data_IF_418537454551
#
_entry.id   IF_418537454551
#
_cell.length_a   1.000
_cell.length_b   1.000
_cell.length_c   1.000
_cell.angle_alpha   90.00
_cell.angle_beta   90.00
_cell.angle_gamma   90.00
#
_symmetry.space_group_name_H-M   'P 1'
#
loop_
_entity.id
_entity.type
_entity.pdbx_description
1 polymer ?
#
# COMPACT_ATOMS: atom_id res chain seq x y z
N UNK A 1 29.03 18.06 5.74
CA UNK A 1 29.51 16.97 5.74
C UNK A 1 29.02 16.75 3.85
N UNK A 2 30.10 16.29 2.75
CA UNK A 2 30.21 16.10 1.05
C UNK A 2 28.84 15.89 0.87
N UNK A 3 28.44 16.35 0.80
CA UNK A 3 27.18 15.24 -0.42
C UNK A 3 28.66 15.07 -1.58
N UNK A 4 28.58 14.14 -2.09
CA UNK A 4 28.71 13.49 -3.20
C UNK A 4 27.70 13.29 -4.79
N UNK A 5 27.46 14.40 -4.67
CA UNK A 5 26.98 14.82 -6.09
C UNK A 5 27.98 14.35 -7.31
N UNK A 6 28.04 13.17 -7.34
CA UNK A 6 29.15 12.79 -8.59
C UNK A 6 28.47 12.96 -9.60
N UNK A 7 29.09 13.98 -10.55
CA UNK A 7 28.47 13.75 -12.09
C UNK A 7 27.30 15.14 -12.61
N UNK A 8 28.47 16.65 -12.53
CA UNK A 8 27.81 17.51 -13.07
C UNK A 8 27.67 17.67 -14.73
N UNK A 9 26.49 17.61 -15.38
CA UNK A 9 26.31 18.03 -16.64
C UNK A 9 25.06 19.00 -16.88
N UNK A 10 25.37 20.27 -17.40
CA UNK A 10 24.59 20.85 -16.99
C UNK A 10 24.21 20.88 -18.43
N UNK A 11 22.81 20.23 -19.08
CA UNK A 11 21.74 20.22 -20.22
C UNK A 11 20.66 20.10 -19.91
N UNK A 12 19.83 21.29 -20.28
CA UNK A 12 18.51 21.24 -20.22
C UNK A 12 18.20 20.11 -21.41
N UNK A 13 17.68 19.15 -20.50
CA UNK A 13 17.15 17.98 -21.72
C UNK A 13 16.41 17.14 -20.89
N UNK A 14 15.01 16.75 -21.21
CA UNK A 14 14.13 15.82 -21.39
C UNK A 14 13.97 14.77 -20.26
N UNK A 15 13.26 14.75 -19.21
CA UNK A 15 12.99 13.26 -18.65
C UNK A 15 13.68 12.81 -18.24
N UNK A 16 14.53 13.00 -16.66
CA UNK A 16 15.31 12.39 -16.19
C UNK A 16 14.83 10.24 -16.43
N UNK A 17 15.67 10.29 -17.27
CA UNK A 17 15.76 8.68 -16.81
C UNK A 17 16.59 8.49 -15.55
N UNK A 18 15.31 7.65 -14.91
CA UNK A 18 16.25 7.27 -13.32
C UNK A 18 15.43 6.05 -12.57
N UNK A 19 16.37 5.32 -11.40
CA UNK A 19 16.28 4.25 -11.20
C UNK A 19 16.39 4.92 -9.33
N UNK A 20 14.27 4.99 -8.94
CA UNK A 20 14.53 4.94 -7.35
C UNK A 20 14.48 3.55 -7.04
N UNK A 21 15.56 3.05 -6.22
CA UNK A 21 15.65 2.47 -5.19
C UNK A 21 15.15 2.69 -3.53
N UNK A 22 14.12 1.55 -3.32
CA UNK A 22 13.69 1.74 -2.13
C UNK A 22 14.15 0.47 -1.10
N UNK A 23 14.79 0.58 -0.16
CA UNK A 23 15.10 -1.29 0.78
C UNK A 23 14.45 -0.71 2.04
N UNK A 24 14.04 -1.84 2.10
CA UNK A 24 13.16 -2.69 3.37
C UNK A 24 13.83 -3.24 4.24
N UNK A 25 13.61 -3.31 5.40
CA UNK A 25 14.25 -4.73 6.28
C UNK A 25 13.33 -5.11 7.34
N UNK A 26 13.75 -6.42 7.67
CA UNK A 26 12.90 -7.09 9.04
C UNK A 26 13.74 -7.07 9.98
N UNK A 27 14.84 -6.92 10.34
CA UNK A 27 15.86 -6.88 10.72
C UNK A 27 15.63 -5.42 12.01
N UNK A 28 15.80 -5.90 13.06
CA UNK A 28 16.12 -4.24 14.46
C UNK A 28 16.75 -3.29 13.60
N UNK A 29 16.18 -2.00 14.05
CA UNK A 29 17.00 -0.85 12.99
C UNK A 29 16.88 0.14 14.28
N UNK A 30 17.95 1.19 15.05
CA UNK A 30 18.80 0.80 14.75
C UNK A 30 19.19 -0.62 16.05
N UNK A 31 19.75 -1.63 15.76
CA UNK A 31 20.54 -2.74 16.45
C UNK A 31 21.13 -3.69 15.82
N UNK A 32 20.58 -4.55 15.03
CA UNK A 32 21.03 -5.70 14.45
C UNK A 32 21.73 -5.11 12.94
N UNK A 33 20.92 -4.39 12.22
CA UNK A 33 21.09 -3.56 11.57
C UNK A 33 21.83 -2.28 11.76
N UNK A 34 22.81 -1.83 11.14
CA UNK A 34 23.49 -0.59 11.94
C UNK A 34 23.79 0.36 10.13
N UNK A 35 23.76 -0.09 9.29
CA UNK A 35 23.73 -0.04 8.15
C UNK A 35 24.12 -0.50 6.79
N UNK A 36 23.66 0.09 6.04
CA UNK A 36 23.13 -0.35 4.46
C UNK A 36 24.15 0.60 3.18
N UNK A 37 25.07 -0.82 3.00
CA UNK A 37 26.24 -0.53 1.73
C UNK A 37 25.50 -0.49 0.41
N UNK A 38 25.09 -0.09 -0.31
CA UNK A 38 24.72 -0.21 -1.51
C UNK A 38 26.16 0.20 -2.74
N UNK A 39 26.53 -1.24 -3.83
CA UNK A 39 27.50 -0.95 -5.04
C UNK A 39 26.48 -1.06 -6.20
N UNK A 40 26.50 -0.25 -7.29
CA UNK A 40 26.03 -0.42 -8.63
C UNK A 40 27.07 -0.39 -9.32
N UNK A 41 27.36 -1.62 -9.99
CA UNK A 41 28.08 -2.21 -11.50
C UNK A 41 27.18 -2.50 -12.80
N UNK A 42 28.14 -2.92 -13.92
CA UNK A 42 27.98 -3.74 -15.03
C UNK A 42 27.93 -4.87 -15.23
N UNK A 43 27.76 -5.92 -13.47
CA UNK A 43 28.81 -6.91 -13.72
C UNK A 43 30.52 -6.91 -13.16
N UNK A 44 30.74 -7.47 -12.25
CA UNK A 44 31.89 -7.30 -11.39
C UNK A 44 33.05 -6.78 -12.31
N UNK A 45 33.18 -5.78 -12.29
CA UNK A 45 35.32 -5.16 -12.87
C UNK A 45 34.91 -4.00 -13.71
N UNK A 46 33.69 -3.03 -13.56
CA UNK A 46 34.08 -1.50 -13.68
C UNK A 46 34.08 -0.72 -12.65
N UNK A 47 34.52 0.50 -12.30
CA UNK A 47 34.83 1.34 -11.54
C UNK A 47 33.31 1.68 -10.75
N UNK A 48 32.73 0.60 -9.66
CA UNK A 48 31.64 0.70 -9.23
C UNK A 48 31.03 1.80 -8.55
N UNK A 49 30.08 2.32 -8.65
CA UNK A 49 29.43 3.45 -7.90
C UNK A 49 29.14 2.47 -6.21
N UNK A 50 29.79 3.32 -5.24
CA UNK A 50 29.31 3.11 -3.65
C UNK A 50 28.59 4.26 -2.99
N UNK A 51 28.07 3.95 -2.38
CA UNK A 51 26.99 4.46 -0.98
C UNK A 51 27.14 3.92 0.18
N UNK A 52 26.99 4.11 1.07
CA UNK A 52 27.08 3.85 2.77
C UNK A 52 25.95 4.34 3.24
N UNK A 53 24.99 3.81 3.80
CA UNK A 53 23.74 4.28 4.75
C UNK A 53 23.84 4.01 5.69
N UNK A 54 24.45 5.11 7.31
CA UNK A 54 24.46 4.48 8.43
C UNK A 54 23.10 4.92 9.02
N UNK A 55 22.48 3.99 9.70
CA UNK A 55 21.04 3.16 10.34
C UNK A 55 21.53 3.69 11.87
N UNK A 56 22.88 4.10 12.37
CA UNK A 56 22.69 4.46 14.01
C UNK A 56 23.98 5.78 13.58
N UNK A 57 24.15 6.12 15.12
CA UNK A 57 24.48 7.34 15.22
C UNK A 57 24.06 8.82 15.14
N UNK A 58 24.93 9.96 14.84
CA UNK A 58 24.21 10.96 14.86
C UNK A 58 24.07 11.82 13.34
N UNK A 59 24.45 10.40 12.26
CA UNK A 59 24.00 10.91 10.87
C UNK A 59 23.12 9.57 10.15
N UNK A 60 22.24 9.37 11.11
CA UNK A 60 21.28 8.16 10.82
C UNK A 60 20.35 8.55 9.97
N UNK A 61 20.36 7.29 9.04
CA UNK A 61 18.81 7.32 8.21
C UNK A 61 18.47 6.89 8.85
N UNK A 62 16.66 6.68 8.65
CA UNK A 62 15.48 6.21 8.76
C UNK A 62 15.04 4.94 7.89
N UNK A 63 14.76 4.23 8.09
CA UNK A 63 13.82 2.95 7.29
C UNK A 63 12.32 3.27 6.89
N UNK A 64 11.71 3.00 5.85
CA UNK A 64 12.53 2.31 5.01
C UNK A 64 13.49 3.90 4.01
N UNK A 65 14.28 2.89 3.30
CA UNK A 65 15.98 3.77 3.35
C UNK A 65 15.05 4.23 1.52
N UNK A 66 16.03 5.22 0.74
CA UNK A 66 15.69 5.28 -0.50
C UNK A 66 16.79 5.98 -1.17
N UNK A 67 17.44 6.00 -2.32
CA UNK A 67 18.37 6.41 -3.30
C UNK A 67 17.92 6.63 -4.83
N UNK A 68 18.15 7.57 -5.55
CA UNK A 68 18.34 7.45 -6.77
C UNK A 68 19.31 7.03 -7.62
N UNK A 69 19.41 5.85 -8.62
CA UNK A 69 20.38 5.75 -9.12
C UNK A 69 20.28 6.62 -10.70
N UNK A 70 21.49 6.86 -11.25
CA UNK A 70 20.86 7.43 -12.92
C UNK A 70 21.64 7.05 -13.97
N UNK A 71 21.96 6.52 -15.14
CA UNK A 71 22.26 6.04 -15.96
C UNK A 71 23.37 6.51 -16.51
N UNK A 72 24.12 5.91 -16.39
CA UNK A 72 25.59 6.33 -16.67
C UNK A 72 25.87 6.77 -18.20
N UNK A 73 26.06 8.08 -18.35
CA UNK A 73 26.32 8.71 -19.67
C UNK A 73 24.65 8.85 -20.34
N UNK A 74 23.68 8.66 -19.52
CA UNK A 74 22.34 8.80 -20.07
C UNK A 74 22.46 7.54 -20.84
N UNK A 75 22.91 6.40 -20.86
CA UNK A 75 22.49 5.11 -21.55
C UNK A 75 21.19 4.45 -20.61
N UNK A 76 20.13 4.23 -21.14
CA UNK A 76 18.81 3.92 -20.25
C UNK A 76 18.68 2.12 -20.78
N UNK A 77 19.80 2.05 -21.53
CA UNK A 77 19.57 0.42 -22.59
C UNK A 77 20.44 -0.39 -21.44
N UNK A 78 21.44 0.27 -20.61
CA UNK A 78 22.20 -0.79 -19.98
C UNK A 78 21.73 -1.50 -19.00
N UNK A 79 21.92 -2.74 -18.82
CA UNK A 79 21.67 -3.78 -17.43
C UNK A 79 22.61 -2.88 -16.59
N UNK A 80 21.67 -2.89 -14.74
CA UNK A 80 22.60 -2.31 -13.88
C UNK A 80 22.42 -3.78 -12.51
N UNK A 81 23.64 -3.99 -12.11
CA UNK A 81 23.64 -4.89 -11.21
C UNK A 81 24.02 -4.04 -9.71
N UNK A 82 22.85 -4.11 -8.69
CA UNK A 82 22.27 -3.45 -7.52
C UNK A 82 23.16 -4.48 -6.43
N UNK A 83 24.15 -4.16 -6.17
CA UNK A 83 24.41 -5.23 -4.23
C UNK A 83 23.92 -4.15 -3.29
N UNK A 84 23.45 -4.89 -2.25
CA UNK A 84 22.59 -4.39 -0.96
C UNK A 84 23.25 -4.86 -0.13
N UNK A 85 24.13 -4.56 0.55
CA UNK A 85 24.46 -5.37 2.23
C UNK A 85 23.78 -4.93 3.18
N UNK A 86 23.28 -5.23 4.09
CA UNK A 86 23.31 -4.95 5.50
C UNK A 86 24.28 -5.45 6.31
N UNK A 87 25.09 -4.07 7.27
CA UNK A 87 25.53 -4.32 8.11
C UNK A 87 25.64 -4.29 9.41
N UNK A 88 25.85 -5.19 10.28
CA UNK A 88 26.12 -4.65 11.63
C UNK A 88 26.70 -3.35 12.15
N UNK A 89 26.75 -3.43 13.68
CA UNK A 89 27.77 -2.14 14.25
C UNK A 89 29.39 -2.47 14.36
N UNK A 90 29.55 -3.79 13.80
CA UNK A 90 31.12 -4.45 13.54
C UNK A 90 31.77 -3.59 11.98
N UNK A 91 30.57 -3.26 11.65
CA UNK A 91 30.66 -3.24 9.90
C UNK A 91 30.66 -4.80 8.82
N UNK A 92 30.58 -5.90 9.46
CA UNK A 92 30.08 -7.48 9.11
C UNK A 92 28.97 -7.22 8.35
N UNK A 93 28.93 -7.55 7.34
CA UNK A 93 27.85 -7.75 6.00
C UNK A 93 27.19 -9.15 7.05
N UNK A 94 25.49 -8.75 7.22
CA UNK A 94 24.71 -9.98 7.68
C UNK A 94 24.10 -10.42 6.84
N UNK A 95 23.35 -9.62 6.06
CA UNK A 95 22.65 -9.71 4.82
C UNK A 95 23.60 -9.65 3.22
N UNK A 96 23.11 -10.07 2.29
CA UNK A 96 23.35 -9.58 1.02
C UNK A 96 22.46 -9.68 0.21
N UNK A 97 22.00 -9.00 -0.47
CA UNK A 97 20.84 -9.00 -1.46
C UNK A 97 21.37 -8.26 -2.84
N UNK A 98 21.62 -8.81 -4.15
CA UNK A 98 21.99 -9.22 -5.47
C UNK A 98 20.23 -8.05 -6.31
N UNK A 99 20.28 -7.41 -7.27
CA UNK A 99 19.06 -7.42 -8.08
C UNK A 99 19.79 -7.02 -9.13
N UNK A 100 19.28 -7.24 -10.53
CA UNK A 100 19.59 -7.33 -11.43
C UNK A 100 18.39 -6.55 -12.50
N UNK A 101 18.48 -5.46 -13.02
CA UNK A 101 17.29 -4.54 -13.31
C UNK A 101 18.10 -3.49 -14.50
N UNK A 102 17.18 -2.81 -15.03
CA UNK A 102 16.93 -2.01 -16.34
C UNK A 102 16.53 -0.83 -16.13
N UNK A 103 17.36 0.28 -16.66
CA UNK A 103 16.36 1.47 -16.94
C UNK A 103 14.89 1.49 -17.36
N UNK A 104 14.00 2.48 -17.27
CA UNK A 104 13.08 2.52 -18.56
C UNK A 104 13.57 4.06 -18.97
N UNK A 105 13.42 4.36 -19.97
CA UNK A 105 13.30 5.58 -20.95
C UNK A 105 12.86 6.38 -20.85
N UNK A 106 12.82 7.48 -20.44
CA UNK A 106 12.26 8.84 -20.50
C UNK A 106 11.52 8.65 -18.64
N UNK A 107 11.69 7.97 -18.04
CA UNK A 107 11.17 7.68 -17.19
C UNK A 107 11.48 7.17 -15.61
N UNK A 108 11.25 8.19 -14.36
CA UNK A 108 11.75 6.79 -13.69
C UNK A 108 11.21 5.57 -12.87
N UNK A 109 12.08 4.70 -13.13
CA UNK A 109 11.29 3.43 -12.43
C UNK A 109 11.76 2.84 -10.80
N UNK A 110 11.16 2.16 -10.06
CA UNK A 110 11.18 2.03 -8.90
C UNK A 110 11.49 0.68 -8.55
N UNK A 111 12.98 0.27 -7.58
CA UNK A 111 12.62 -0.87 -7.08
C UNK A 111 12.74 -1.18 -5.51
N UNK A 112 11.76 -2.06 -4.96
CA UNK A 112 12.17 -2.54 -4.08
C UNK A 112 13.00 -3.47 -3.59
N UNK A 113 13.71 -3.57 -3.11
CA UNK A 113 14.72 -4.19 -2.01
C UNK A 113 14.02 -4.69 -0.79
N UNK A 114 14.50 -5.56 -0.20
CA UNK A 114 13.68 -5.93 0.92
C UNK A 114 14.93 -6.77 1.51
N UNK A 115 15.59 -6.60 2.35
CA UNK A 115 17.11 -7.42 3.11
C UNK A 115 16.25 -8.29 4.41
N UNK A 116 16.30 -9.40 4.23
CA UNK A 116 15.63 -10.19 4.73
C UNK A 116 16.16 -10.67 6.23
N UNK A 117 15.84 -11.21 7.13
CA UNK A 117 16.41 -11.95 8.12
C UNK A 117 16.55 -13.34 7.83
N UNK A 118 15.64 -13.90 7.23
CA UNK A 118 15.79 -15.58 6.64
C UNK A 118 16.57 -15.05 5.48
N UNK A 119 17.40 -14.54 5.28
CA UNK A 119 18.34 -14.82 4.45
C UNK A 119 20.04 -14.61 5.21
N UNK A 120 20.13 -13.72 6.42
CA UNK A 120 21.19 -14.07 7.45
C UNK A 120 21.91 -15.03 6.77
N UNK A 121 23.42 -14.22 6.84
CA UNK A 121 24.66 -15.08 6.31
C UNK A 121 24.41 -16.09 5.24
N UNK A 122 23.23 -16.22 4.67
CA UNK A 122 22.78 -16.79 3.25
C UNK A 122 23.33 -16.93 2.41
N UNK A 123 24.26 -17.53 1.78
CA UNK A 123 25.17 -17.03 -0.07
C UNK A 123 24.60 -18.13 -0.93
N UNK A 124 23.86 -17.53 -1.84
CA UNK A 124 23.93 -18.38 -3.19
C UNK A 124 25.25 -18.46 -3.92
N UNK A 125 25.75 -19.59 -4.71
CA UNK A 125 26.81 -20.07 -4.93
C UNK A 125 26.55 -19.58 -6.73
N UNK A 126 25.46 -20.36 -6.87
CA UNK A 126 25.40 -19.83 -8.60
C UNK A 126 25.19 -18.75 -8.97
N UNK A 127 25.50 -18.33 -9.78
CA UNK A 127 25.63 -17.09 -10.51
C UNK A 127 24.03 -16.68 -11.13
N UNK A 128 23.51 -15.39 -10.88
CA UNK A 128 22.56 -15.23 -11.34
C UNK A 128 21.26 -15.25 -10.12
N UNK A 129 21.75 -15.68 -8.56
CA UNK A 129 21.24 -16.12 -7.93
C UNK A 129 21.05 -15.43 -6.33
N UNK A 130 20.40 -14.61 -5.98
CA UNK A 130 20.36 -13.88 -4.52
C UNK A 130 19.57 -14.57 -4.05
N UNK A 131 20.00 -14.70 -2.10
CA UNK A 131 18.67 -14.83 -1.33
C UNK A 131 17.54 -13.97 -1.43
N UNK A 132 16.42 -14.81 -1.21
CA UNK A 132 14.69 -13.79 -1.46
C UNK A 132 14.03 -14.82 -0.68
N UNK A 133 13.14 -14.47 0.27
CA UNK A 133 12.74 -15.32 1.12
C UNK A 133 13.21 -16.44 2.49
N UNK A 134 14.32 -16.74 2.35
CA UNK A 134 15.35 -17.30 2.79
C UNK A 134 15.11 -18.66 1.77
N UNK A 135 15.26 -18.43 0.23
CA UNK A 135 15.89 -19.51 -0.79
C UNK A 135 16.76 -18.38 -1.57
N UNK A 136 17.24 -19.76 -2.40
CA UNK A 136 17.81 -18.70 -3.58
C UNK A 136 17.03 -18.61 -4.52
N UNK A 137 17.15 -17.52 -5.50
CA UNK A 137 15.74 -17.27 -6.17
C UNK A 137 16.80 -16.41 -7.61
N UNK A 138 16.13 -16.32 -8.76
CA UNK A 138 16.80 -15.20 -9.94
C UNK A 138 17.18 -14.16 -9.48
N UNK A 139 18.38 -13.15 -9.28
CA UNK A 139 18.25 -12.04 -8.94
C UNK A 139 17.45 -10.94 -9.83
N UNK A 140 16.61 -11.18 -10.80
CA UNK A 140 16.26 -10.52 -11.77
C UNK A 140 15.41 -10.12 -11.48
N UNK A 141 14.94 -8.54 -11.13
CA UNK A 141 13.81 -7.99 -10.66
C UNK A 141 13.82 -7.03 -12.07
N UNK A 142 12.38 -6.96 -12.38
CA UNK A 142 11.30 -5.65 -13.45
C UNK A 142 11.37 -4.74 -12.64
N UNK A 143 11.73 -3.54 -13.40
CA UNK A 143 11.66 -2.13 -12.54
C UNK A 143 10.17 -1.75 -13.18
N UNK A 144 9.77 -1.36 -11.59
CA UNK A 144 8.28 -0.65 -12.03
C UNK A 144 8.31 0.72 -12.23
N UNK A 145 7.66 1.07 -13.26
CA UNK A 145 7.27 2.33 -13.90
C UNK A 145 6.40 3.40 -12.59
N UNK A 146 6.97 4.35 -12.70
CA UNK A 146 7.07 4.69 -11.19
C UNK A 146 6.02 6.45 -11.52
N UNK A 147 5.12 6.89 -12.35
CA UNK A 147 4.84 8.26 -12.64
C UNK A 147 4.36 8.78 -11.29
N UNK A 148 5.19 9.91 -10.98
CA UNK A 148 4.96 10.34 -9.78
C UNK A 148 5.79 11.29 -8.69
N UNK A 149 7.29 10.90 -9.12
CA UNK A 149 8.50 11.57 -8.47
C UNK A 149 9.07 12.47 -8.96
N UNK A 150 8.54 14.14 -8.62
CA UNK A 150 9.74 15.08 -8.94
C UNK A 150 11.55 15.20 -8.04
N UNK A 151 11.97 15.65 -9.31
CA UNK A 151 13.31 16.20 -7.58
C UNK A 151 12.26 16.71 -6.61
N UNK A 152 12.96 15.84 -5.33
CA UNK A 152 12.37 16.52 -4.20
C UNK A 152 11.02 15.97 -3.26
N UNK A 153 10.59 14.82 -4.06
CA UNK A 153 9.44 13.85 -3.32
C UNK A 153 10.18 13.01 -2.45
N UNK A 154 11.24 12.20 -2.96
CA UNK A 154 12.02 11.00 -2.00
C UNK A 154 11.30 11.21 -0.77
N UNK A 155 11.38 9.96 -0.59
CA UNK A 155 11.14 9.23 1.23
C UNK A 155 11.46 10.70 1.67
N UNK A 156 10.93 11.46 2.69
CA UNK A 156 11.82 12.13 3.57
C UNK A 156 13.01 11.74 3.45
N UNK A 157 14.18 12.97 2.75
CA UNK A 157 15.23 12.27 2.51
C UNK A 157 15.98 11.98 3.40
N UNK A 158 16.74 10.87 3.31
CA UNK A 158 18.28 10.18 4.44
C UNK A 158 19.24 11.44 4.96
N UNK A 159 18.44 12.68 4.40
CA UNK A 159 19.44 13.65 5.33
C UNK A 159 19.49 13.75 6.64
N UNK A 160 20.97 13.95 7.29
CA UNK A 160 21.25 14.04 8.24
C UNK A 160 19.83 15.48 8.72
N UNK A 161 19.52 14.90 10.09
CA UNK A 161 18.93 16.29 10.33
C UNK A 161 20.15 17.27 10.52
N UNK A 162 20.24 18.26 9.92
CA UNK A 162 21.45 18.90 9.96
C UNK A 162 20.04 20.33 10.86
N UNK A 163 20.80 21.12 12.29
CA UNK A 163 20.26 21.95 12.71
C UNK A 163 20.23 23.86 12.14
N UNK A 164 19.43 23.63 11.12
CA UNK A 164 19.43 25.26 9.75
C UNK A 164 18.02 25.70 10.33
N UNK A 165 17.71 26.75 10.71
CA UNK A 165 16.61 27.52 10.82
C UNK A 165 15.92 27.59 9.52
N UNK A 166 14.79 27.23 9.30
CA UNK A 166 13.82 27.54 7.91
C UNK A 166 13.70 29.38 7.49
N UNK A 167 14.41 29.62 6.90
CA UNK A 167 14.04 31.09 6.48
C UNK A 167 12.99 31.05 4.87
N UNK A 168 11.91 31.12 5.00
CA UNK A 168 11.22 31.43 4.10
C UNK A 168 10.56 33.03 3.91
N UNK A 169 11.24 33.78 3.26
CA UNK A 169 10.84 34.82 2.74
C UNK A 169 9.69 35.16 1.77
N UNK A 170 8.58 35.67 2.01
CA UNK A 170 7.52 35.35 0.67
C UNK A 170 8.02 36.87 -0.32
N UNK A 171 8.18 36.89 -1.55
CA UNK A 171 8.31 37.72 -1.86
C UNK A 171 7.66 37.83 -3.39
N UNK A 172 6.41 38.19 -3.75
CA UNK A 172 5.78 38.55 -5.16
C UNK A 172 6.07 39.16 -6.29
N UNK A 173 6.22 39.51 -7.20
CA UNK A 173 5.98 39.88 -8.44
C UNK A 173 5.00 39.28 -9.72
N UNK A 174 3.56 39.80 -10.10
CA UNK A 174 3.28 39.03 -11.42
C UNK A 174 3.57 40.12 -13.10
N UNK A 175 2.80 39.29 -13.69
CA UNK A 175 2.72 40.51 -14.87
C UNK A 175 2.50 40.15 -16.31
N UNK A 176 1.56 40.35 -17.24
CA UNK A 176 1.43 40.52 -18.24
C UNK A 176 0.76 39.80 -19.23
N UNK A 177 -0.68 38.96 -19.88
CA UNK A 177 -1.26 39.55 -20.53
C UNK A 177 -0.85 39.04 -22.00
N UNK A 178 -1.78 38.49 -22.69
CA UNK A 178 -2.43 38.37 -23.99
C UNK A 178 -1.83 38.17 -25.21
N UNK A 179 -2.23 36.84 -25.90
CA UNK A 179 -2.07 36.67 -27.37
C UNK A 179 -3.37 35.49 -27.68
N UNK A 180 -4.37 36.12 -28.04
CA UNK A 180 -5.02 35.33 -28.67
C UNK A 180 -4.69 34.77 -30.52
N UNK A 181 -4.67 33.32 -30.54
CA UNK A 181 -4.88 33.31 -32.31
C UNK A 181 -5.81 32.12 -32.20
N UNK A 182 -6.69 32.00 -33.25
CA UNK A 182 -7.60 30.98 -33.30
C UNK A 182 -7.32 30.78 -35.09
N UNK A 183 -7.47 29.44 -34.84
CA UNK A 183 -7.93 28.24 -36.42
C UNK A 183 -6.19 27.91 -37.06
N UNK A 184 -6.57 26.75 -37.05
CA UNK A 184 -6.89 25.56 -38.30
C UNK A 184 -6.47 24.37 -38.18
N UNK A 185 -7.60 23.61 -38.70
CA UNK A 185 -7.32 22.21 -38.48
C UNK A 185 -7.16 21.35 -39.74
N UNK A 186 -6.27 20.11 -39.27
CA UNK A 186 -5.91 19.54 -40.17
C UNK A 186 -5.89 18.16 -39.42
N UNK A 187 -6.65 17.17 -39.84
CA UNK A 187 -6.31 15.39 -39.75
C UNK A 187 -5.22 14.62 -39.49
N UNK A 188 -4.95 14.18 -39.11
CA UNK A 188 -3.97 13.13 -39.76
C UNK A 188 -4.15 11.55 -38.75
N UNK A 189 -3.91 10.54 -39.06
CA UNK A 189 -4.18 9.24 -38.37
C UNK A 189 -3.10 8.73 -37.84
N UNK A 190 -3.15 7.94 -36.75
CA UNK A 190 -2.61 7.07 -36.49
C UNK A 190 -1.30 6.38 -35.58
N UNK A 191 -1.07 6.92 -34.26
CA UNK A 191 -0.14 6.45 -33.86
C UNK A 191 -0.72 6.70 -31.95
N UNK A 192 -0.96 5.44 -31.62
CA UNK A 192 -0.36 5.77 -30.17
C UNK A 192 0.36 6.36 -29.30
N UNK A 193 -0.29 7.30 -28.76
CA UNK A 193 0.32 8.23 -28.15
C UNK A 193 0.31 7.74 -26.65
N UNK A 194 1.39 8.04 -25.72
CA UNK A 194 1.66 7.94 -24.47
C UNK A 194 0.74 8.70 -23.66
N UNK A 195 -0.25 8.27 -22.89
CA UNK A 195 -1.11 9.09 -21.90
C UNK A 195 -1.21 10.52 -22.02
N UNK A 196 -1.71 11.15 -22.21
CA UNK A 196 -2.11 12.42 -22.19
C UNK A 196 -2.29 12.61 -20.81
N UNK A 197 -2.01 13.30 -19.73
CA UNK A 197 -2.95 13.58 -18.27
C UNK A 197 -3.81 13.54 -18.15
N UNK A 198 -4.92 12.65 -18.37
CA UNK A 198 -6.24 12.51 -18.86
C UNK A 198 -7.33 13.85 -18.10
N UNK A 199 -7.57 14.50 -19.04
CA UNK A 199 -8.29 15.70 -18.45
C UNK A 199 -9.48 15.08 -17.99
N UNK A 200 -10.03 13.98 -18.68
CA UNK A 200 -11.28 12.82 -18.45
C UNK A 200 -11.24 12.53 -17.74
N UNK A 201 -11.61 12.07 -15.78
CA UNK A 201 -11.78 11.18 -15.46
C UNK A 201 -11.92 9.74 -16.04
N UNK A 202 -11.42 8.58 -15.93
CA UNK A 202 -10.97 7.40 -15.85
C UNK A 202 -11.40 6.43 -14.96
N UNK A 203 -12.51 5.73 -15.16
CA UNK A 203 -12.68 4.73 -14.12
C UNK A 203 -12.38 2.96 -14.00
N UNK A 204 -12.80 2.13 -13.86
CA UNK A 204 -13.02 0.92 -14.41
C UNK A 204 -14.11 0.54 -14.98
N UNK A 205 -14.94 1.67 -15.39
CA UNK A 205 -16.59 1.25 -15.92
C UNK A 205 -15.73 -0.11 -17.56
N UNK A 206 -16.52 -1.07 -17.71
CA UNK A 206 -16.20 -1.99 -18.64
C UNK A 206 -14.87 -2.61 -18.95
N UNK A 207 -13.90 -2.34 -17.56
CA UNK A 207 -12.54 -2.85 -17.40
C UNK A 207 -12.66 -3.54 -16.64
N UNK A 208 -11.55 -5.23 -16.71
CA UNK A 208 -11.26 -5.88 -15.99
C UNK A 208 -9.49 -5.84 -15.95
N UNK A 209 -9.07 -6.49 -15.15
CA UNK A 209 -7.71 -6.93 -14.70
C UNK A 209 -6.93 -5.36 -14.03
N UNK A 210 -5.57 -5.66 -14.52
CA UNK A 210 -4.93 -4.55 -13.88
C UNK A 210 -4.88 -3.32 -14.89
N UNK A 211 -5.74 -2.34 -14.01
CA UNK A 211 -5.35 -0.78 -14.45
C UNK A 211 -5.63 0.68 -14.09
N UNK A 212 -4.37 1.45 -14.79
CA UNK A 212 -4.45 2.95 -14.43
C UNK A 212 -5.68 3.64 -14.40
N UNK A 213 -6.18 3.91 -13.82
CA UNK A 213 -7.60 5.13 -13.89
C UNK A 213 -7.24 5.92 -13.01
N UNK A 214 -7.80 7.02 -13.20
CA UNK A 214 -7.82 8.37 -12.55
C UNK A 214 -9.62 9.05 -12.57
N UNK A 215 -10.04 8.51 -10.97
CA UNK A 215 -11.39 9.26 -11.01
C UNK A 215 -11.56 10.50 -10.88
N UNK A 216 -10.72 11.44 -10.46
CA UNK A 216 -10.46 12.81 -10.61
C UNK A 216 -10.49 13.21 -11.66
N UNK A 217 -9.24 12.77 -12.92
CA UNK A 217 -8.76 13.19 -13.81
C UNK A 217 -7.96 14.49 -13.39
N UNK A 218 -8.82 15.65 -14.30
CA UNK A 218 -7.86 17.23 -13.21
C UNK A 218 -7.76 17.33 -12.45
N UNK A 219 -8.17 16.11 -11.35
CA UNK A 219 -8.36 16.97 -9.78
C UNK A 219 -6.79 16.83 -9.50
N UNK A 220 -6.89 16.70 -8.13
CA UNK A 220 -5.88 16.77 -6.90
C UNK A 220 -5.29 15.20 -7.10
N UNK A 221 -5.85 14.03 -6.90
CA UNK A 221 -5.27 12.98 -7.26
C UNK A 221 -4.78 12.32 -7.94
N UNK A 222 -3.35 12.22 -8.21
CA UNK A 222 -2.77 11.52 -9.48
C UNK A 222 -2.95 10.05 -9.99
N UNK A 223 -3.09 9.55 -10.89
CA UNK A 223 -3.49 8.53 -11.69
C UNK A 223 -2.96 7.63 -10.95
N UNK A 224 -3.48 6.41 -10.86
CA UNK A 224 -2.80 5.00 -9.61
C UNK A 224 -3.25 3.85 -10.89
N UNK A 225 -2.34 2.46 -9.83
CA UNK A 225 -2.60 1.60 -10.67
C UNK A 225 -3.52 0.93 -9.45
N UNK A 226 -4.79 -0.38 -10.28
CA UNK A 226 -6.03 -0.73 -9.31
C UNK A 226 -5.82 -1.87 -10.26
N UNK A 227 -6.66 -2.80 -9.20
CA UNK A 227 -7.38 -4.16 -10.12
C UNK A 227 -9.13 -3.68 -10.36
N UNK A 228 -9.02 -3.78 -11.79
CA UNK A 228 -10.64 -3.43 -12.11
C UNK A 228 -11.66 -4.99 -12.03
N UNK A 229 -12.83 -4.97 -11.95
CA UNK A 229 -13.43 -6.24 -12.01
C UNK A 229 -14.87 -6.07 -12.44
N UNK A 230 -15.56 -5.83 -13.18
CA UNK A 230 -16.99 -5.52 -13.93
C UNK A 230 -17.27 -4.44 -13.59
N UNK A 231 -16.41 -3.37 -13.78
CA UNK A 231 -16.60 -1.96 -12.90
C UNK A 231 -16.34 -1.65 -11.58
N UNK A 232 -15.80 -2.79 -11.07
CA UNK A 232 -15.60 -2.72 -9.64
C UNK A 232 -13.84 -2.33 -9.24
N UNK A 233 -14.14 -1.56 -8.50
CA UNK A 233 -12.46 -0.63 -8.47
C UNK A 233 -11.99 -1.51 -7.01
N UNK A 234 -10.57 -2.35 -7.11
CA UNK A 234 -9.92 -2.75 -6.06
C UNK A 234 -9.65 -1.55 -4.57
N UNK A 235 -10.40 -2.06 -3.69
CA UNK A 235 -9.79 -0.61 -2.60
C UNK A 235 -9.20 -1.26 -1.64
N UNK A 236 -8.85 -2.67 -1.05
CA UNK A 236 -8.14 -2.98 -0.16
C UNK A 236 -8.17 -4.50 -0.10
N UNK A 237 -7.17 -5.14 0.07
CA UNK A 237 -7.30 -6.63 0.46
C UNK A 237 -6.72 -6.84 2.27
N UNK A 238 -7.26 -7.94 2.74
CA UNK A 238 -6.90 -8.05 3.89
C UNK A 238 -6.74 -10.08 4.21
N UNK A 239 -5.76 -9.79 4.66
CA UNK A 239 -5.23 -11.08 5.48
C UNK A 239 -5.73 -11.23 6.50
N UNK A 240 -6.96 -12.28 7.06
CA UNK A 240 -7.89 -11.94 7.80
C UNK A 240 -6.90 -12.52 9.45
N UNK A 241 -5.19 -13.19 9.34
CA UNK A 241 -4.63 -13.80 9.90
C UNK A 241 -3.53 -12.62 10.46
N UNK A 242 -3.48 -11.78 9.46
CA UNK A 242 -2.61 -10.54 10.18
C UNK A 242 -2.85 -9.33 10.61
N UNK A 243 -2.17 -9.15 11.84
CA UNK A 243 -2.81 -8.20 12.95
C UNK A 243 -2.32 -6.50 12.09
N UNK A 244 -2.08 -6.72 10.69
CA UNK A 244 -1.95 -5.32 10.39
C UNK A 244 -3.29 -4.66 10.04
N UNK A 245 -3.90 -5.46 9.60
CA UNK A 245 -5.42 -4.85 9.42
C UNK A 245 -6.43 -4.53 10.72
N UNK A 246 -5.94 -5.35 11.89
CA UNK A 246 -6.71 -5.09 13.02
C UNK A 246 -7.38 -4.00 13.46
N UNK A 247 -8.87 -3.17 13.74
CA UNK A 247 -9.83 -2.07 14.15
C UNK A 247 -8.56 -1.26 14.81
N UNK A 248 -7.90 -1.32 15.12
CA UNK A 248 -7.24 -0.49 16.13
C UNK A 248 -5.96 0.13 15.29
N UNK A 249 -5.63 -0.50 14.18
CA UNK A 249 -4.29 -0.13 13.53
C UNK A 249 -4.86 1.02 12.97
N UNK A 250 -3.82 2.12 13.34
CA UNK A 250 -3.73 3.04 12.64
C UNK A 250 -3.38 3.44 10.93
N UNK A 251 -3.35 2.44 10.30
CA UNK A 251 -3.38 2.16 9.03
C UNK A 251 -4.95 2.22 8.46
N UNK A 252 -5.98 2.35 9.25
CA UNK A 252 -7.60 2.88 8.45
C UNK A 252 -7.57 3.95 8.82
N UNK A 253 -6.58 4.90 9.33
CA UNK A 253 -7.20 6.35 9.49
C UNK A 253 -5.90 7.25 9.28
N UNK A 254 -4.75 6.74 8.92
CA UNK A 254 -4.13 7.42 8.54
C UNK A 254 -4.19 7.99 7.13
N UNK A 255 -4.01 9.30 6.64
CA UNK A 255 -3.78 9.98 5.72
C UNK A 255 -2.72 9.82 4.64
N UNK A 256 -1.62 9.79 5.63
CA UNK A 256 -0.16 9.33 4.85
C UNK A 256 0.63 8.45 4.73
N UNK A 257 -0.55 7.23 4.78
CA UNK A 257 0.06 5.86 4.74
C UNK A 257 0.60 5.57 3.48
N UNK A 258 1.71 5.46 2.92
CA UNK A 258 1.26 4.76 1.56
C UNK A 258 0.99 3.83 1.38
N UNK A 259 0.56 3.69 -0.38
CA UNK A 259 -0.15 2.37 -0.24
C UNK A 259 1.07 0.71 -0.29
N UNK A 260 0.35 -0.16 0.31
CA UNK A 260 0.80 -1.11 0.82
C UNK A 260 0.01 -2.50 0.12
N UNK A 261 1.34 -3.31 -0.26
CA UNK A 261 0.89 -4.54 -0.70
C UNK A 261 0.58 -4.38 -1.94
N UNK A 262 0.31 -5.78 -3.11
CA UNK A 262 0.04 -5.55 -4.17
C UNK A 262 -1.52 -4.98 -5.05
N UNK A 263 -1.53 -4.52 -5.80
CA UNK A 263 -3.12 -4.80 -6.29
C UNK A 263 -3.44 -6.02 -6.53
N UNK A 264 -2.74 -6.91 -6.63
CA UNK A 264 -2.95 -8.34 -7.76
C UNK A 264 -3.84 -8.94 -6.80
N UNK A 265 -5.10 -9.46 -6.54
CA UNK A 265 -6.43 -10.27 -6.10
C UNK A 265 -6.11 -11.52 -5.58
N UNK A 266 -4.83 -12.20 -6.76
CA UNK A 266 -4.59 -13.21 -6.02
C UNK A 266 -3.43 -13.42 -5.26
N UNK A 267 -2.73 -12.44 -4.93
CA UNK A 267 -1.94 -12.26 -3.88
C UNK A 267 -2.76 -12.00 -2.14
N UNK A 268 -2.18 -13.26 -1.34
CA UNK A 268 -2.38 -13.39 -0.12
C UNK A 268 -2.37 -12.47 0.47
N UNK A 269 -1.63 -11.33 0.41
CA UNK A 269 -1.30 -10.75 1.77
C UNK A 269 -1.76 -9.33 2.36
N UNK A 270 -1.87 -8.54 2.61
CA UNK A 270 -2.63 -7.28 3.26
C UNK A 270 -2.15 -6.01 2.29
N UNK A 271 -3.09 -5.72 1.82
CA UNK A 271 -3.09 -4.43 0.92
C UNK A 271 -4.09 -3.34 0.66
N UNK A 272 -3.69 -2.03 1.25
CA UNK A 272 -4.14 -0.65 1.07
C UNK A 272 -3.72 0.38 0.00
N UNK A 273 -5.12 0.16 -0.77
CA UNK A 273 -4.59 1.02 -2.56
C UNK A 273 -4.96 2.43 -2.49
N UNK A 274 -4.20 3.23 -3.21
CA UNK A 274 -4.41 4.53 -3.69
C UNK A 274 -6.17 4.68 -3.86
N UNK A 275 -7.01 3.92 -4.40
CA UNK A 275 -8.55 4.16 -4.46
C UNK A 275 -8.95 4.26 -2.80
N UNK A 276 -8.24 3.38 -1.84
CA UNK A 276 -9.33 3.30 -0.45
C UNK A 276 -9.26 5.00 0.15
N UNK A 277 -8.22 6.18 -0.07
CA UNK A 277 -7.83 7.13 0.29
C UNK A 277 -8.92 7.91 -1.01
N UNK A 278 -8.35 7.56 -2.01
CA UNK A 278 -8.95 8.95 -3.15
C UNK A 278 -10.12 8.72 -3.78
N UNK A 279 -10.83 6.82 -3.99
CA UNK A 279 -11.99 6.74 -4.76
C UNK A 279 -13.67 7.08 -4.10
N UNK A 280 -14.22 8.08 -4.65
CA UNK A 280 -15.47 8.39 -4.00
C UNK A 280 -16.41 7.02 -4.17
N UNK A 281 -16.77 6.32 -3.00
CA UNK A 281 -17.99 5.12 -3.09
C UNK A 281 -19.41 5.45 -2.98
N UNK A 282 -20.69 4.65 -3.32
CA UNK A 282 -21.46 4.85 -2.79
C UNK A 282 -21.84 3.01 -2.62
N UNK A 283 -21.25 1.91 -3.59
CA UNK A 283 -21.27 0.73 -2.77
C UNK A 283 -20.39 0.01 -3.04
N UNK A 284 -19.88 -0.74 -2.06
CA UNK A 284 -19.09 -1.92 -1.90
C UNK A 284 -19.12 -3.48 -1.91
N UNK A 285 -18.46 -4.11 -3.13
CA UNK A 285 -18.68 -5.25 -3.47
C UNK A 285 -17.54 -6.03 -2.18
N UNK A 286 -17.90 -6.68 -1.04
CA UNK A 286 -16.76 -7.83 -0.50
C UNK A 286 -16.91 -8.97 -0.47
N UNK A 287 -15.58 -9.86 -0.94
CA UNK A 287 -15.28 -10.70 -0.93
C UNK A 287 -14.82 -11.39 -0.08
N UNK A 288 -14.57 -12.45 0.44
CA UNK A 288 -14.16 -13.09 1.34
C UNK A 288 -14.05 -14.70 0.85
N UNK A 289 -12.50 -15.22 1.06
CA UNK A 289 -12.18 -15.65 0.70
C UNK A 289 -11.91 -17.34 2.13
N UNK A 290 -12.14 -18.63 1.62
CA UNK A 290 -11.90 -19.71 2.73
C UNK A 290 -11.04 -20.89 1.71
N UNK A 291 -10.00 -21.14 1.38
CA UNK A 291 -9.80 -22.10 0.38
C UNK A 291 -9.83 -21.51 -0.60
N UNK A 292 -10.32 -22.48 -1.66
CA UNK A 292 -11.21 -22.55 -2.97
C UNK A 292 -12.55 -21.88 -3.17
N UNK A 293 -12.98 -21.61 -1.58
CA UNK A 293 -13.93 -21.00 -1.81
C UNK A 293 -13.65 -19.91 -1.64
N UNK A 294 -15.08 -18.83 -2.32
CA UNK A 294 -15.06 -17.48 -2.58
C UNK A 294 -16.68 -17.15 -2.39
N UNK A 295 -17.04 -16.17 -1.53
CA UNK A 295 -18.23 -15.53 -1.45
C UNK A 295 -18.48 -14.80 -1.68
N UNK A 296 -18.92 -13.34 -2.08
CA UNK A 296 -19.40 -11.99 -2.28
C UNK A 296 -20.67 -11.63 -1.76
N UNK A 297 -20.60 -10.26 -2.11
CA UNK A 297 -21.92 -9.62 -1.57
C UNK A 297 -22.16 -8.10 -2.06
N UNK A 298 -22.93 -7.48 -2.39
CA UNK A 298 -22.64 -6.32 -2.82
C UNK A 298 -23.77 -5.47 -1.60
N UNK A 299 -22.84 -4.25 -1.09
CA UNK A 299 -23.77 -3.91 -0.44
C UNK A 299 -23.97 -1.82 -0.45
N UNK A 300 -24.59 -1.52 -0.62
CA UNK A 300 -24.94 0.34 -0.67
C UNK A 300 -24.55 0.59 0.69
N UNK A 301 -23.88 2.03 0.49
CA UNK A 301 -23.71 3.12 1.64
C UNK A 301 -24.69 4.21 1.65
N UNK A 302 -25.06 3.70 2.43
CA UNK A 302 -26.59 4.70 3.18
C UNK A 302 -26.08 5.74 3.71
N UNK A 303 -26.83 7.21 4.00
CA UNK A 303 -27.06 8.39 4.22
C UNK A 303 -26.61 9.67 3.58
N UNK A 304 -26.09 10.56 4.50
CA UNK A 304 -26.50 12.48 3.63
C UNK A 304 -24.96 12.10 3.15
N UNK A 305 -24.50 12.64 2.54
CA UNK A 305 -23.16 12.99 2.47
C UNK A 305 -22.73 11.93 0.98
N UNK A 306 -22.76 11.15 0.37
CA UNK A 306 -22.43 10.37 -0.74
C UNK A 306 -22.32 11.11 -1.70
N UNK A 307 -21.30 10.38 -2.66
CA UNK A 307 -20.45 9.38 -2.24
C UNK A 307 -19.07 9.90 -1.48
N UNK A 308 -18.78 8.47 -0.68
CA UNK A 308 -17.50 9.31 -0.09
C UNK A 308 -16.18 8.25 -0.03
N UNK A 309 -15.40 8.63 0.13
CA UNK A 309 -14.02 7.91 0.27
C UNK A 309 -13.84 7.07 1.77
N UNK A 310 -13.27 5.85 1.53
CA UNK A 310 -13.18 4.99 2.77
C UNK A 310 -12.74 5.06 3.96
N UNK A 311 -11.42 5.95 3.73
CA UNK A 311 -10.86 6.48 4.44
C UNK A 311 -11.68 7.64 5.45
N UNK A 312 -12.25 8.71 4.81
CA UNK A 312 -13.34 9.47 5.40
C UNK A 312 -14.35 8.96 6.46
N UNK A 313 -15.09 7.27 6.22
CA UNK A 313 -16.26 7.11 6.24
C UNK A 313 -15.57 6.36 7.52
N UNK A 314 -14.31 5.60 7.77
CA UNK A 314 -13.71 4.50 8.79
C UNK A 314 -13.13 6.01 9.92
N UNK A 315 -12.91 7.22 9.54
CA UNK A 315 -12.72 7.95 10.46
C UNK A 315 -13.75 9.05 11.39
N UNK A 316 -14.98 9.11 10.84
CA UNK A 316 -15.85 9.78 11.34
C UNK A 316 -16.34 9.36 12.49
N UNK A 317 -16.81 10.07 13.49
CA UNK A 317 -17.28 9.60 14.59
C UNK A 317 -18.91 9.53 14.61
N UNK A 318 -19.54 9.48 13.42
CA UNK A 318 -20.32 9.18 12.73
C UNK A 318 -20.56 7.84 11.90
N UNK A 319 -20.43 6.78 12.38
CA UNK A 319 -20.72 5.38 11.44
C UNK A 319 -21.32 6.17 9.85
N UNK A 320 -20.65 5.58 9.34
CA UNK A 320 -21.69 5.55 7.49
C UNK A 320 -22.25 4.03 7.59
N UNK A 321 -23.85 4.47 7.27
CA UNK A 321 -24.41 3.19 7.78
C UNK A 321 -24.27 2.52 6.42
N UNK A 322 -24.15 0.94 6.63
CA UNK A 322 -24.00 0.20 5.33
C UNK A 322 -25.16 -0.92 5.07
N UNK A 323 -26.14 -0.85 3.98
CA UNK A 323 -26.90 -1.93 3.37
C UNK A 323 -26.29 -3.08 4.23
N UNK A 324 -27.37 -3.77 3.79
CA UNK A 324 -27.67 -5.39 4.01
C UNK A 324 -27.78 -5.50 5.03
N UNK A 325 -28.65 -6.97 5.18
CA UNK A 325 -29.26 -7.78 6.87
C UNK A 325 -28.14 -8.70 7.48
N UNK A 326 -28.06 -8.82 8.28
CA UNK A 326 -27.49 -9.99 9.05
C UNK A 326 -27.37 -11.34 7.80
N UNK A 327 -28.29 -11.89 7.14
CA UNK A 327 -28.14 -12.79 6.67
C UNK A 327 -27.16 -12.86 5.84
N UNK A 328 -27.19 -11.55 4.76
CA UNK A 328 -26.21 -11.68 3.84
C UNK A 328 -24.58 -11.23 4.19
N UNK A 329 -24.26 -10.23 5.14
CA UNK A 329 -23.04 -10.65 6.05
C UNK A 329 -22.84 -11.68 6.60
N UNK A 330 -23.73 -12.81 7.16
CA UNK A 330 -23.09 -13.80 7.86
C UNK A 330 -22.88 -15.15 7.03
N UNK A 331 -23.72 -14.43 5.33
CA UNK A 331 -23.20 -15.51 4.30
C UNK A 331 -21.79 -15.61 3.31
N UNK A 332 -21.49 -14.01 3.50
CA UNK A 332 -20.08 -13.95 3.46
C UNK A 332 -19.10 -15.07 4.17
N UNK A 333 -19.22 -15.21 5.38
CA UNK A 333 -18.36 -15.68 6.40
C UNK A 333 -18.83 -17.62 6.29
N UNK A 334 -19.69 -17.38 5.82
CA UNK A 334 -20.65 -19.17 4.96
C UNK A 334 -20.55 -19.99 6.60
N UNK A 335 -20.79 -19.45 7.75
CA UNK A 335 -21.12 -19.59 8.91
C UNK A 335 -22.63 -19.18 9.60
N UNK A 336 -23.03 -20.30 10.74
CA UNK A 336 -24.31 -19.82 11.41
C UNK A 336 -23.69 -18.96 12.67
N UNK A 337 -22.54 -18.13 12.61
CA UNK A 337 -21.85 -17.56 13.68
C UNK A 337 -22.76 -16.51 14.47
N UNK A 338 -23.05 -15.91 13.46
CA UNK A 338 -24.28 -14.54 14.11
C UNK A 338 -25.30 -15.32 13.54
N UNK A 339 -26.26 -16.21 14.11
CA UNK A 339 -27.52 -16.48 14.02
C UNK A 339 -28.25 -15.83 15.16
N UNK A 340 -29.33 -15.19 15.36
CA UNK A 340 -30.73 -15.01 16.16
C UNK A 340 -30.42 -14.56 17.30
N UNK A 341 -30.16 -12.95 16.95
CA UNK A 341 -29.48 -12.13 17.87
C UNK A 341 -30.47 -10.98 17.53
N UNK A 342 -30.58 -10.44 18.67
CA UNK A 342 -32.03 -9.62 19.28
C UNK A 342 -31.86 -7.88 18.78
N UNK A 343 -30.17 -7.31 18.54
CA UNK A 343 -29.81 -6.34 18.02
C UNK A 343 -28.75 -6.45 17.00
N UNK A 344 -28.85 -5.46 16.31
CA UNK A 344 -27.56 -5.72 14.97
C UNK A 344 -27.28 -4.38 14.83
N UNK A 345 -26.04 -4.14 14.36
CA UNK A 345 -25.38 -3.31 13.80
C UNK A 345 -24.18 -3.15 12.67
N UNK A 346 -25.20 -2.55 11.70
CA UNK A 346 -24.11 -2.54 9.94
C UNK A 346 -23.45 -1.07 9.94
N UNK A 347 -22.37 -0.77 9.66
CA UNK A 347 -21.18 -0.04 9.18
C UNK A 347 -20.45 0.46 9.20
N UNK A 348 -20.20 1.61 8.62
CA UNK A 348 -18.44 1.91 8.89
C UNK A 348 -17.88 3.00 9.90
N UNK A 349 -17.25 2.86 10.98
CA UNK A 349 -17.17 1.50 11.66
C UNK A 349 -18.63 0.99 12.35
N UNK A 350 -18.88 -0.52 12.11
CA UNK A 350 -19.69 -1.34 13.17
C UNK A 350 -18.95 -1.27 14.51
N UNK A 351 -19.87 -0.65 15.40
CA UNK A 351 -19.76 -0.83 16.76
C UNK A 351 -20.65 -0.82 18.07
N UNK A 352 -21.00 -1.53 18.48
CA UNK A 352 -21.70 -1.58 20.20
C UNK A 352 -22.12 0.07 20.73
N UNK A 353 -23.72 0.19 21.18
CA UNK A 353 -23.57 1.48 21.93
C UNK A 353 -22.65 1.82 22.84
N UNK A 354 -22.41 3.46 22.81
CA UNK A 354 -21.41 3.58 24.20
C UNK A 354 -19.85 3.31 23.65
N UNK A 355 -19.09 2.81 22.83
CA UNK A 355 -18.16 2.61 22.32
C UNK A 355 -17.55 1.53 23.07
N UNK A 356 -17.82 0.62 23.36
CA UNK A 356 -17.52 -0.97 23.91
C UNK A 356 -16.21 -1.10 23.13
N UNK A 357 -15.33 -1.21 23.81
CA UNK A 357 -14.13 -1.20 22.88
C UNK A 357 -13.74 -2.68 22.95
N UNK A 358 -14.82 -3.89 23.09
CA UNK A 358 -14.84 -4.79 23.31
C UNK A 358 -14.96 -5.66 21.62
N UNK A 359 -15.73 -5.14 21.29
CA UNK A 359 -16.21 -6.16 19.45
C UNK A 359 -16.30 -4.67 18.54
N UNK A 360 -15.38 -4.61 17.73
CA UNK A 360 -15.35 -3.44 16.53
C UNK A 360 -14.83 -4.37 15.38
N UNK A 361 -15.92 -3.55 14.36
CA UNK A 361 -15.02 -3.94 12.91
C UNK A 361 -15.48 -2.61 12.06
N UNK A 362 -14.46 -2.78 11.67
CA UNK A 362 -14.37 -1.34 10.37
C UNK A 362 -15.10 -1.64 9.33
N UNK A 363 -15.26 -2.54 8.77
CA UNK A 363 -16.52 -2.76 7.25
C UNK A 363 -17.11 -4.13 8.07
N UNK A 364 -18.66 -3.78 8.54
CA UNK A 364 -19.42 -5.28 8.97
C UNK A 364 -20.38 -5.10 9.46
N UNK A 365 -20.70 -6.38 10.34
CA UNK A 365 -21.81 -6.19 11.43
C UNK A 365 -20.89 -6.74 12.73
N UNK A 366 -21.85 -5.99 13.45
CA UNK A 366 -21.87 -6.57 15.39
C UNK A 366 -23.07 -6.87 15.89
N UNK A 367 -23.58 -7.79 16.05
CA UNK A 367 -24.48 -8.66 16.46
C UNK A 367 -24.70 -8.76 17.90
N UNK A 368 -25.78 -8.80 18.83
CA UNK A 368 -25.70 -9.14 20.46
C UNK A 368 -27.01 -9.91 20.71
N UNK A 369 -27.00 -10.57 21.56
CA UNK A 369 -28.07 -11.65 22.13
C UNK A 369 -29.30 -10.67 22.72
N UNK A 370 -28.78 -9.18 23.37
CA UNK A 370 -29.27 -8.43 23.72
C UNK A 370 -30.44 -7.37 23.25
N UNK A 371 -31.25 -6.74 23.21
CA UNK A 371 -32.09 -5.82 22.44
C UNK A 371 -31.31 -4.44 22.46
N UNK A 372 -30.49 -4.28 23.18
CA UNK A 372 -29.54 -2.94 23.28
C UNK A 372 -28.30 -2.87 22.28
N UNK A 373 -27.66 -3.93 21.84
CA UNK A 373 -26.83 -4.03 21.36
C UNK A 373 -25.52 -3.50 22.72
N UNK A 374 -25.49 -3.82 23.83
CA UNK A 374 -24.47 -3.27 24.80
C UNK A 374 -23.22 -4.17 24.95
N UNK A 375 -23.27 -5.42 24.89
CA UNK A 375 -22.85 -6.40 24.57
C UNK A 375 -22.77 -7.05 23.25
N UNK A 376 -22.15 -7.05 22.52
CA UNK A 376 -21.75 -7.78 21.35
C UNK A 376 -21.37 -9.70 21.75
N UNK A 377 -22.07 -10.09 20.83
CA UNK A 377 -22.14 -11.60 21.07
C UNK A 377 -21.72 -12.08 19.47
N UNK A 378 -21.41 -11.83 18.63
CA UNK A 378 -21.23 -12.11 17.48
C UNK A 378 -20.43 -10.98 16.63
N UNK A 379 -19.94 -11.17 15.40
CA UNK A 379 -19.46 -10.12 14.33
C UNK A 379 -19.15 -10.83 12.80
N UNK A 380 -19.21 -9.98 12.14
CA UNK A 380 -18.87 -10.42 10.85
C UNK A 380 -18.21 -8.92 10.01
N UNK A 381 -16.88 -9.53 9.71
CA UNK A 381 -16.43 -8.06 8.27
C UNK A 381 -15.07 -8.65 8.43
N UNK A 382 -14.71 -7.32 8.27
CA UNK A 382 -13.48 -6.89 7.69
C UNK A 382 -12.42 -5.58 9.03
N UNK A 383 -11.47 -5.38 9.56
CA UNK A 383 -10.76 -5.21 10.60
C UNK A 383 -11.34 -5.11 11.57
N UNK A 384 -11.72 -6.14 12.31
CA UNK A 384 -12.13 -6.78 13.17
C UNK A 384 -10.68 -6.60 14.44
N UNK A 385 -11.68 -6.54 15.66
CA UNK A 385 -10.78 -6.18 16.98
C UNK A 385 -11.70 -6.76 18.00
N UNK A 386 -11.21 -7.62 18.83
CA UNK A 386 -12.53 -8.32 19.66
C UNK A 386 -11.14 -8.52 21.34
N UNK A 387 -12.13 -7.79 22.13
CA UNK A 387 -11.12 -7.24 23.70
C UNK A 387 -11.77 -8.89 24.51
N UNK A 388 -11.14 -9.51 25.39
CA UNK A 388 -11.71 -10.37 26.06
C UNK A 388 -12.98 -9.69 26.86
N UNK A 389 -14.09 -11.02 27.15
CA UNK A 389 -15.14 -10.65 28.39
C UNK A 389 -15.28 -11.78 28.76
N UNK A 390 -15.44 -11.69 29.96
CA UNK A 390 -15.84 -13.01 31.22
C UNK A 390 -16.91 -13.98 30.12
N UNK A 391 -16.33 -14.97 30.17
CA UNK A 391 -17.29 -16.07 29.44
C UNK A 391 -17.19 -15.98 27.62
N UNK A 392 -16.41 -15.24 27.33
CA UNK A 392 -16.47 -15.38 25.56
C UNK A 392 -14.99 -15.48 24.93
N UNK A 393 -14.51 -15.65 24.17
CA UNK A 393 -13.44 -16.27 23.90
C UNK A 393 -12.56 -14.94 23.13
N UNK A 394 -11.23 -14.42 23.02
CA UNK A 394 -10.43 -13.43 22.18
C UNK A 394 -10.49 -14.39 20.72
N UNK A 395 -10.70 -13.33 19.66
CA UNK A 395 -10.01 -13.63 18.48
C UNK A 395 -8.74 -12.74 17.75
N UNK A 396 -7.75 -13.25 17.28
CA UNK A 396 -7.15 -12.50 16.31
C UNK A 396 -7.25 -12.21 15.05
N UNK A 397 -8.35 -12.88 14.41
CA UNK A 397 -8.61 -12.71 13.19
C UNK A 397 -9.35 -11.38 12.33
N UNK A 398 -8.50 -10.43 11.74
CA UNK A 398 -9.25 -9.58 11.41
C UNK A 398 -9.95 -9.16 9.94
N UNK A 399 -10.47 -10.42 9.63
CA UNK A 399 -11.51 -10.83 8.86
C UNK A 399 -12.04 -11.67 8.35
N UNK A 400 -13.33 -12.16 8.95
CA UNK A 400 -14.25 -13.39 8.73
C UNK A 400 -15.42 -13.40 9.84
N UNK A 401 -15.72 -14.02 10.73
CA UNK A 401 -16.89 -13.30 11.77
C UNK A 401 -16.94 -14.67 12.53
N UNK A 402 -17.49 -14.22 13.44
CA UNK A 402 -17.17 -15.35 14.99
C UNK A 402 -18.62 -15.00 16.52
N UNK A 403 -19.23 -15.74 16.59
CA UNK A 403 -19.76 -15.73 18.09
C UNK A 403 -18.73 -16.25 19.02
N UNK A 404 -18.68 -14.96 19.81
CA UNK A 404 -17.92 -14.55 21.04
C UNK A 404 -18.38 -15.11 22.15
N UNK A 405 -19.73 -15.43 22.83
CA UNK A 405 -19.95 -15.92 23.89
C UNK A 405 -21.15 -16.86 23.48
N UNK A 406 -21.28 -17.89 24.48
CA UNK A 406 -22.19 -18.91 25.09
C UNK A 406 -21.11 -20.31 25.34
N UNK A 407 -21.55 -21.38 25.24
CA UNK A 407 -21.65 -22.87 26.08
C UNK A 407 -20.94 -23.45 24.75
N UNK A 408 -19.93 -24.01 24.96
CA UNK A 408 -19.28 -25.19 24.12
C UNK A 408 -20.60 -26.06 23.87
N UNK A 409 -21.29 -26.83 22.47
CA UNK A 409 -20.39 -26.40 20.94
C UNK A 409 -21.15 -25.03 20.05
N UNK A 410 -21.76 -23.90 20.80
CA UNK A 410 -22.26 -23.36 19.97
C UNK A 410 -20.84 -21.99 19.78
N UNK A 411 -20.26 -21.77 20.75
CA UNK A 411 -18.67 -21.00 20.02
C UNK A 411 -18.41 -21.64 18.60
N UNK A 412 -18.45 -20.75 17.78
CA UNK A 412 -17.96 -21.06 16.33
C UNK A 412 -16.87 -19.88 15.77
N UNK A 413 -15.69 -20.00 15.69
CA UNK A 413 -15.00 -19.40 15.27
C UNK A 413 -15.63 -19.61 13.34
N UNK A 414 -15.26 -18.36 12.87
CA UNK A 414 -14.72 -18.72 11.50
C UNK A 414 -13.20 -18.44 11.50
N UNK A 415 -12.37 -19.31 10.84
CA UNK A 415 -11.58 -19.30 9.95
C UNK A 415 -10.81 -18.09 10.05
N UNK A 416 -9.62 -17.16 9.50
CA UNK A 416 -9.24 -16.46 9.40
C UNK A 416 -9.36 -16.20 7.63
N UNK A 417 -10.30 -15.42 6.95
CA UNK A 417 -11.03 -14.83 5.76
C UNK A 417 -9.70 -14.22 5.11
N UNK A 418 -9.42 -14.45 3.57
CA UNK A 418 -9.02 -13.16 3.03
C UNK A 418 -10.22 -12.47 2.60
N UNK A 419 -9.88 -11.50 2.12
CA UNK A 419 -10.74 -10.46 2.24
C UNK A 419 -10.43 -9.61 0.97
N UNK A 420 -11.10 -9.19 -0.28
CA UNK A 420 -11.26 -8.54 -0.78
C UNK A 420 -12.49 -6.98 -0.45
N UNK A 421 -12.22 -5.79 -1.01
CA UNK A 421 -13.08 -4.99 -0.93
C UNK A 421 -12.53 -3.84 -2.26
N UNK A 422 -14.38 -3.93 -2.71
CA UNK A 422 -14.17 -3.35 -4.53
C UNK A 422 -14.98 -2.32 -4.16
N UNK A 423 -15.15 -1.22 -4.33
CA UNK A 423 -16.04 0.46 -4.23
C UNK A 423 -16.23 0.85 -6.05
N UNK A 424 -17.39 1.21 -5.90
CA UNK A 424 -18.00 1.89 -7.23
C UNK A 424 -18.66 2.93 -6.87
#
# INVERSE_FOLDING_TARGET
MMLAAMCVGCGETSDPTRLLVVVTTDFEVPGELAAVHAQVGPEAGCDACSAEFALSGTERHEMPLSFVIAPRDGDASRPIALQLEGRDERGAAIVVRTVRTSFVAGSTARVVVHLERACEARTCTTAGLTCVAGDCRGDEVAPEIFDGYGPGDELRDAGVRDAGVRDAGEHDAGGGEDAQVEVVDAGDAGTVEPSDGGTSPRSCEGLDGRQQIDPDGAGASPPFWTWCLDGWTLLLKVDGGSPRMAFTNDEWVTSTAAPFGTEMPGAVEDAMLPSYWSLPVRELRVVMREGATSRDQVFPLLGEGLPVTLVSAVRDDVPVEVGGTLAEWTSLVGTTAVQGEACTRVGIPAQAPDGDPRVRVRIGIVASSQSDCSQASGWAGIGASVAGQAGCSTFGNTAGGARLCGNPPNRREAFPRFALVYGR
#
